data_IF_890556548354
#
_entry.id   IF_890556548354
#
_cell.length_a   1.000
_cell.length_b   1.000
_cell.length_c   1.000
_cell.angle_alpha   90.00
_cell.angle_beta   90.00
_cell.angle_gamma   90.00
#
_symmetry.space_group_name_H-M   'P 1'
#
loop_
_entity.id
_entity.type
_entity.pdbx_description
1 polymer ?
#
# COMPACT_ATOMS: atom_id res chain seq x y z
N UNK A 1 37.72 31.72 -11.46
CA UNK A 1 37.69 30.68 -10.88
C UNK A 1 36.22 30.41 -9.66
N UNK A 2 35.33 29.65 -10.65
CA UNK A 2 34.07 29.34 -9.58
C UNK A 2 33.68 27.84 -10.22
N UNK A 3 33.49 26.84 -9.53
CA UNK A 3 33.58 25.37 -9.53
C UNK A 3 31.93 25.29 -9.61
N UNK A 4 31.57 23.84 -10.23
CA UNK A 4 30.46 23.37 -10.38
C UNK A 4 29.73 23.06 -9.54
N UNK A 5 28.37 23.67 -9.16
CA UNK A 5 27.08 23.10 -8.15
C UNK A 5 26.81 21.66 -8.59
N UNK A 6 26.92 20.99 -8.92
CA UNK A 6 26.51 19.77 -9.38
C UNK A 6 25.07 19.70 -8.48
N UNK A 7 23.97 20.09 -8.97
CA UNK A 7 22.65 19.69 -7.73
C UNK A 7 22.58 18.26 -8.75
N UNK A 8 23.08 17.00 -7.55
CA UNK A 8 22.51 15.73 -7.33
C UNK A 8 21.59 15.57 -7.13
N UNK A 9 21.08 15.39 -8.77
CA UNK A 9 19.41 14.85 -9.03
C UNK A 9 19.61 13.33 -8.50
N UNK A 10 19.54 13.39 -7.03
CA UNK A 10 19.14 12.09 -6.65
C UNK A 10 18.09 12.08 -7.10
N UNK A 11 17.48 10.78 -7.95
CA UNK A 11 16.32 10.43 -8.93
C UNK A 11 15.48 9.25 -8.08
N UNK A 12 15.05 9.90 -6.87
CA UNK A 12 14.60 8.78 -5.67
C UNK A 12 13.77 7.85 -6.58
N UNK A 13 14.27 6.70 -6.96
CA UNK A 13 13.58 5.31 -7.28
C UNK A 13 12.48 5.24 -6.84
N UNK A 14 11.02 5.57 -7.67
CA UNK A 14 10.32 5.23 -7.10
C UNK A 14 10.02 3.96 -7.23
N UNK A 15 9.40 3.17 -6.14
CA UNK A 15 9.10 1.74 -5.93
C UNK A 15 7.75 1.91 -6.02
N UNK A 16 7.11 1.99 -7.31
CA UNK A 16 6.07 2.13 -8.07
C UNK A 16 5.49 0.32 -8.17
N UNK A 17 4.44 0.01 -7.75
CA UNK A 17 4.29 -1.26 -7.91
C UNK A 17 4.19 -1.25 -9.48
N UNK A 18 4.20 -2.44 -10.33
CA UNK A 18 3.69 -2.62 -12.03
C UNK A 18 2.50 -2.34 -11.92
N UNK A 19 2.24 -2.41 -13.03
CA UNK A 19 0.26 -2.31 -13.12
C UNK A 19 0.07 -3.37 -12.82
N UNK A 20 0.38 -4.96 -13.13
CA UNK A 20 0.26 -6.44 -13.14
C UNK A 20 -0.04 -6.61 -11.43
N UNK A 21 1.25 -5.98 -10.89
CA UNK A 21 1.58 -5.98 -9.38
C UNK A 21 -0.35 -5.43 -8.79
N UNK A 22 -0.67 -4.63 -9.26
CA UNK A 22 -1.91 -3.46 -8.77
C UNK A 22 -3.03 -4.41 -8.89
N UNK A 23 -3.16 -5.17 -10.18
CA UNK A 23 -4.17 -6.02 -10.70
C UNK A 23 -4.52 -7.27 -9.82
N UNK A 24 -3.11 -7.81 -9.59
CA UNK A 24 -2.80 -8.64 -8.47
C UNK A 24 -3.08 -8.35 -7.29
N UNK A 25 -2.93 -7.58 -6.55
CA UNK A 25 -3.32 -6.88 -5.09
C UNK A 25 -5.06 -6.72 -5.35
N UNK A 26 -5.90 -6.25 -6.46
CA UNK A 26 -6.85 -5.85 -6.25
C UNK A 26 -7.92 -7.07 -6.37
N UNK A 27 -7.05 -8.44 -7.29
CA UNK A 27 -8.00 -9.67 -7.42
C UNK A 27 -7.98 -10.76 -6.29
N UNK A 28 -7.31 -9.95 -5.15
CA UNK A 28 -6.86 -11.21 -3.98
C UNK A 28 -7.78 -10.07 -2.80
N UNK A 29 -7.77 -8.92 -2.86
CA UNK A 29 -8.43 -8.30 -1.44
C UNK A 29 -10.15 -8.67 -1.85
N UNK A 30 -10.50 -8.58 -2.60
CA UNK A 30 -11.81 -8.53 -2.59
C UNK A 30 -12.30 -9.95 -2.10
N UNK A 31 -11.06 -10.90 -1.61
CA UNK A 31 -11.80 -11.79 -0.86
C UNK A 31 -11.26 -12.04 0.36
N UNK A 32 -11.08 -10.83 0.91
CA UNK A 32 -10.99 -10.64 2.48
C UNK A 32 -12.78 -10.83 3.41
N UNK A 33 -12.69 -11.27 3.78
CA UNK A 33 -13.73 -11.19 5.25
C UNK A 33 -14.11 -9.68 5.18
N UNK A 34 -15.29 -9.82 5.29
CA UNK A 34 -16.37 -8.32 5.35
C UNK A 34 -16.09 -8.33 7.06
N UNK A 35 -16.16 -8.71 7.88
CA UNK A 35 -16.08 -8.82 8.87
C UNK A 35 -14.10 -7.98 9.58
N UNK A 36 -13.36 -8.48 8.73
CA UNK A 36 -12.08 -8.26 8.76
C UNK A 36 -11.54 -6.88 8.16
N UNK A 37 -12.88 -6.16 7.29
CA UNK A 37 -12.22 -4.72 6.82
C UNK A 37 -12.25 -3.77 7.79
N UNK A 38 -12.83 -3.58 8.35
CA UNK A 38 -13.01 -2.86 9.75
C UNK A 38 -11.12 -2.40 10.37
N UNK A 39 -11.03 -3.61 10.71
CA UNK A 39 -9.93 -3.71 11.36
C UNK A 39 -8.76 -3.76 10.69
N UNK A 40 -8.67 -4.10 9.17
CA UNK A 40 -7.84 -4.04 8.54
C UNK A 40 -7.65 -2.30 7.99
N UNK A 41 -8.96 -1.66 8.01
CA UNK A 41 -8.75 -0.20 6.99
C UNK A 41 -8.16 0.26 7.90
N UNK A 42 -8.46 -0.11 9.80
CA UNK A 42 -7.77 1.30 10.78
C UNK A 42 -6.40 0.90 10.85
N UNK A 43 -5.85 -0.47 10.86
CA UNK A 43 -4.51 -1.08 10.67
C UNK A 43 -3.61 -0.64 9.91
N UNK A 44 -3.94 -0.54 8.32
CA UNK A 44 -3.53 -0.22 7.24
C UNK A 44 -2.91 1.27 7.38
N UNK A 45 -4.21 2.06 7.83
CA UNK A 45 -4.64 3.64 7.86
C UNK A 45 -3.41 4.20 9.16
N UNK A 46 -3.10 3.70 9.98
CA UNK A 46 -2.35 4.04 11.27
C UNK A 46 -1.55 3.89 10.84
N UNK A 47 -0.88 2.89 10.18
CA UNK A 47 0.46 2.17 9.49
C UNK A 47 0.87 3.96 8.55
N UNK A 48 -0.05 3.68 7.58
CA UNK A 48 0.32 4.53 6.44
C UNK A 48 0.47 6.12 6.74
N UNK A 49 -0.45 6.44 7.73
CA UNK A 49 -0.47 7.97 8.33
C UNK A 49 1.27 8.27 8.82
N UNK A 50 1.65 6.44 9.94
CA UNK A 50 2.51 7.10 10.77
C UNK A 50 4.04 7.41 9.93
N UNK A 51 3.74 6.34 8.91
CA UNK A 51 4.82 6.57 8.40
C UNK A 51 4.82 7.33 6.74
N UNK A 52 3.65 7.77 6.50
CA UNK A 52 3.37 8.73 5.05
C UNK A 52 4.50 10.22 5.31
N UNK A 53 5.80 9.20 5.13
CA UNK A 53 6.67 10.36 4.49
C UNK A 53 6.44 11.33 3.03
N UNK A 54 7.63 11.51 2.85
CA UNK A 54 7.78 12.47 1.38
C UNK A 54 7.56 11.40 0.53
N UNK A 55 7.62 10.19 1.09
CA UNK A 55 7.00 8.93 -0.39
C UNK A 55 5.42 8.86 -0.70
N UNK A 56 4.64 9.53 0.02
CA UNK A 56 3.21 9.18 0.06
C UNK A 56 2.78 10.71 -0.19
N UNK A 57 3.50 12.08 0.73
CA UNK A 57 3.31 13.67 0.50
C UNK A 57 3.15 14.17 -1.02
N UNK A 58 2.26 14.14 -1.41
CA UNK A 58 1.95 14.84 -2.78
C UNK A 58 1.36 14.12 -4.05
N UNK A 59 1.36 12.49 -3.24
CA UNK A 59 1.59 11.60 -4.32
C UNK A 59 -0.16 11.13 -4.68
N UNK A 60 -0.58 10.62 -5.87
CA UNK A 60 -2.03 10.94 -6.22
C UNK A 60 -2.93 9.78 -5.36
N UNK A 61 -2.19 9.04 -4.85
CA UNK A 61 -2.43 7.63 -3.68
C UNK A 61 -2.79 8.20 -2.20
N UNK A 62 -1.92 9.11 -2.06
CA UNK A 62 -1.96 9.64 -0.96
C UNK A 62 -3.46 10.91 -0.76
N UNK A 63 -3.63 11.40 -1.94
CA UNK A 63 -5.06 12.26 -1.90
C UNK A 63 -6.02 11.50 -1.81
N UNK A 64 -6.00 10.25 -2.83
CA UNK A 64 -6.91 9.06 -2.74
C UNK A 64 -7.59 8.46 -1.37
N UNK A 65 -6.87 8.55 -0.29
CA UNK A 65 -7.04 7.79 0.15
C UNK A 65 -7.55 8.70 1.86
N UNK A 66 -6.99 9.72 1.50
CA UNK A 66 -7.35 11.44 2.32
C UNK A 66 -8.89 11.33 1.76
N UNK A 67 -9.66 11.76 0.54
CA UNK A 67 -10.59 11.60 -0.37
C UNK A 67 -11.31 10.26 0.21
N UNK A 68 -11.25 9.19 0.48
CA UNK A 68 -11.69 7.99 1.06
C UNK A 68 -11.69 7.97 2.38
N UNK A 69 -11.05 8.17 3.53
CA UNK A 69 -11.38 9.15 4.71
C UNK A 69 -12.48 9.90 4.53
N UNK A 70 -12.29 10.83 4.27
CA UNK A 70 -13.64 11.85 4.30
C UNK A 70 -14.93 11.22 4.32
N UNK A 71 -15.04 10.38 3.09
CA UNK A 71 -16.11 10.32 2.73
C UNK A 71 -16.81 8.31 3.94
N UNK A 72 -15.51 8.33 4.67
CA UNK A 72 -15.82 6.99 5.70
C UNK A 72 -15.77 6.07 4.81
N UNK A 73 -15.16 5.67 3.91
CA UNK A 73 -15.42 4.63 2.54
C UNK A 73 -13.96 3.55 2.96
N UNK A 74 -12.67 3.64 4.05
CA UNK A 74 -11.74 3.07 3.87
C UNK A 74 -11.90 1.70 4.17
N UNK A 75 -12.99 1.11 4.98
CA UNK A 75 -13.25 -0.29 4.92
C UNK A 75 -13.96 -0.71 3.84
N UNK A 76 -13.81 0.13 2.76
CA UNK A 76 -14.15 -0.78 1.63
C UNK A 76 -13.28 -1.53 0.76
N UNK A 77 -13.56 -2.71 0.00
CA UNK A 77 -11.96 -3.46 -0.63
C UNK A 77 -11.60 -2.56 -1.71
N UNK A 78 -12.13 -1.34 -1.74
CA UNK A 78 -11.23 -0.03 -2.64
C UNK A 78 -10.60 0.10 -1.74
N UNK A 79 -11.03 1.17 -0.20
CA UNK A 79 -10.25 1.89 0.59
C UNK A 79 -9.16 0.25 1.04
N UNK A 80 -9.40 -0.83 1.45
CA UNK A 80 -8.10 -1.62 1.56
C UNK A 80 -7.24 -2.03 0.60
N UNK A 81 -7.78 -2.04 -0.71
CA UNK A 81 -6.70 -1.96 -1.85
C UNK A 81 -5.98 -0.77 -1.95
N UNK A 82 -5.96 0.89 -1.67
CA UNK A 82 -5.21 1.57 -1.73
C UNK A 82 -4.41 2.10 -0.40
N UNK A 83 -4.89 1.54 0.59
CA UNK A 83 -4.32 1.64 2.12
C UNK A 83 -3.16 -0.17 1.94
N UNK A 84 -3.29 -0.82 1.69
CA UNK A 84 -2.50 -2.02 1.50
C UNK A 84 -1.31 -1.74 -0.13
N UNK A 85 -1.88 -0.85 -1.59
CA UNK A 85 -0.55 -0.17 -2.32
C UNK A 85 -0.03 0.63 -1.29
N UNK A 86 -0.49 1.70 -0.43
CA UNK A 86 0.28 2.31 -0.07
C UNK A 86 1.25 1.83 0.83
N UNK A 87 0.82 0.85 1.91
CA UNK A 87 1.35 -0.03 2.99
C UNK A 87 2.68 -0.74 2.01
N UNK A 88 2.27 -0.76 1.06
CA UNK A 88 3.51 -1.82 0.05
C UNK A 88 4.48 -1.50 -0.50
N UNK A 89 4.06 -0.06 -0.72
CA UNK A 89 5.25 1.11 -1.21
C UNK A 89 6.43 1.84 0.00
N UNK A 90 5.79 1.96 1.02
CA UNK A 90 6.36 2.18 2.66
C UNK A 90 7.26 1.20 2.95
N UNK A 91 6.77 -0.15 3.14
CA UNK A 91 7.35 -1.15 3.70
C UNK A 91 6.26 -2.53 3.61
N UNK A 92 6.76 -3.50 2.78
CA UNK A 92 6.21 -4.35 2.04
C UNK A 92 5.89 -5.41 3.03
N UNK A 93 7.25 -5.52 3.79
CA UNK A 93 6.94 -6.85 5.19
C UNK A 93 6.16 -6.38 5.92
N UNK A 94 6.36 -5.17 6.62
CA UNK A 94 4.59 -4.64 6.98
C UNK A 94 3.29 -5.19 6.61
N UNK A 95 3.24 -4.39 5.49
CA UNK A 95 1.81 -4.34 4.88
C UNK A 95 1.31 -5.99 4.85
N UNK A 96 1.80 -7.23 4.44
CA UNK A 96 1.81 -8.38 4.78
C UNK A 96 1.57 -8.56 6.13
N UNK A 97 2.38 -8.27 6.76
CA UNK A 97 2.14 -8.43 8.55
C UNK A 97 0.40 -8.00 8.98
N UNK A 98 0.38 -6.35 8.77
CA UNK A 98 -0.43 -6.22 8.49
C UNK A 98 -1.69 -6.43 8.27
N UNK A 99 -1.71 -7.29 7.10
CA UNK A 99 -3.03 -8.28 6.26
C UNK A 99 -3.28 -9.38 6.69
N UNK A 100 -2.46 -10.09 7.79
CA UNK A 100 -2.42 -11.45 8.44
C UNK A 100 -2.85 -11.56 9.52
N UNK A 101 -3.89 -10.34 10.30
CA UNK A 101 -4.48 -10.72 11.37
C UNK A 101 -5.25 -12.37 12.10
N UNK A 102 -5.94 -12.78 10.95
CA UNK A 102 -6.39 -14.26 10.76
C UNK A 102 -5.96 -15.28 10.28
N UNK A 103 -6.62 -16.65 10.09
CA UNK A 103 -6.25 -17.75 9.11
C UNK A 103 -6.33 -17.30 7.72
N UNK A 104 -7.58 -16.28 7.48
CA UNK A 104 -8.00 -16.29 6.55
C UNK A 104 -7.46 -15.22 5.40
N UNK A 105 -7.01 -13.92 5.93
CA UNK A 105 -6.14 -13.14 5.94
C UNK A 105 -4.74 -13.41 5.90
N UNK A 106 -4.51 -14.12 6.61
CA UNK A 106 -3.48 -14.94 6.10
C UNK A 106 -3.20 -15.14 4.85
N UNK A 107 -3.76 -17.21 4.55
CA UNK A 107 -3.94 -17.14 3.35
C UNK A 107 -3.80 -16.37 2.15
N UNK A 108 -4.59 -15.35 1.93
CA UNK A 108 -4.79 -14.03 1.20
C UNK A 108 -3.11 -12.85 0.95
N UNK A 109 -2.51 -13.09 2.46
CA UNK A 109 -1.06 -12.47 2.66
C UNK A 109 -0.06 -13.45 1.76
N UNK A 110 -0.06 -14.62 2.05
CA UNK A 110 0.86 -16.11 1.92
C UNK A 110 0.62 -15.62 0.18
N UNK A 111 -0.65 -15.68 -0.49
CA UNK A 111 -1.00 -15.77 -2.03
C UNK A 111 -0.25 -14.71 -2.63
N UNK A 112 -0.71 -13.19 -2.58
CA UNK A 112 -0.26 -12.31 -2.72
C UNK A 112 1.20 -12.42 -2.73
N UNK A 113 1.77 -12.40 -2.10
CA UNK A 113 3.59 -12.30 -1.42
C UNK A 113 3.84 -13.51 -2.55
N UNK A 114 3.77 -14.47 -2.99
CA UNK A 114 3.77 -15.35 -4.11
C UNK A 114 3.72 -14.81 -5.14
N UNK A 115 2.60 -14.16 -5.51
CA UNK A 115 1.96 -13.74 -7.10
C UNK A 115 3.02 -12.40 -7.13
N UNK A 116 3.05 -11.52 -6.07
CA UNK A 116 4.24 -10.32 -6.28
C UNK A 116 5.43 -10.69 -6.67
N UNK A 117 6.35 -11.69 -5.84
CA UNK A 117 7.33 -12.47 -5.63
C UNK A 117 7.92 -13.22 -6.73
N UNK A 118 6.72 -13.50 -7.94
CA UNK A 118 7.49 -14.72 -8.74
C UNK A 118 7.29 -13.92 -9.91
N UNK A 119 6.69 -12.72 -10.31
CA UNK A 119 6.97 -11.82 -11.39
C UNK A 119 8.30 -11.56 -11.62
N UNK A 120 8.96 -12.00 -12.23
CA UNK A 120 10.47 -11.64 -12.98
C UNK A 120 10.35 -11.21 -14.30
#
# INVERSE_FOLDING_TARGET
MLTPQIVSEITEKKIELSKDQMVKIYNNIQYIPKYNLKTLSEKLYDFVIENADKKLKGHTLGRTIFHLYELNRLDTYVGIEKLFYAAMIISPEEAFNILSIDDETRKIADKLRYLIETVE
#
